data_IF_440862627271
#
_entry.id   IF_440862627271
#
_cell.length_a   1.000
_cell.length_b   1.000
_cell.length_c   1.000
_cell.angle_alpha   90.00
_cell.angle_beta   90.00
_cell.angle_gamma   90.00
#
_symmetry.space_group_name_H-M   'P 1'
#
loop_
_entity.id
_entity.type
_entity.pdbx_description
1 polymer ?
#
# COMPACT_ATOMS: atom_id res chain seq x y z
N UNK A 1 -6.54 -8.22 14.27
CA UNK A 1 -7.77 -7.99 13.21
C UNK A 1 -8.12 -8.80 11.93
N UNK A 2 -9.83 -9.09 12.04
CA UNK A 2 -10.04 -9.78 10.96
C UNK A 2 -9.91 -9.35 9.93
N UNK A 3 -9.69 -10.30 8.59
CA UNK A 3 -9.39 -10.13 6.80
C UNK A 3 -10.83 -8.99 6.48
N UNK A 4 -11.83 -9.38 6.74
CA UNK A 4 -13.51 -8.79 6.49
C UNK A 4 -12.96 -7.01 7.47
N UNK A 5 -12.95 -6.72 8.64
CA UNK A 5 -12.45 -5.58 9.26
C UNK A 5 -11.41 -4.75 8.30
N UNK A 6 -10.08 -5.41 8.03
CA UNK A 6 -9.39 -4.81 7.34
C UNK A 6 -9.67 -4.46 5.70
N UNK A 7 -10.54 -5.04 4.96
CA UNK A 7 -11.41 -4.53 4.02
C UNK A 7 -11.98 -3.45 4.19
N UNK A 8 -13.28 -3.50 4.99
CA UNK A 8 -13.85 -2.27 5.45
C UNK A 8 -13.46 -0.74 5.82
N UNK A 9 -11.98 -1.13 6.35
CA UNK A 9 -11.26 -0.18 6.66
C UNK A 9 -10.52 0.97 5.53
N UNK A 10 -10.03 -0.13 4.47
CA UNK A 10 -9.32 0.25 3.02
C UNK A 10 -9.96 0.83 2.19
N UNK A 11 -11.53 0.10 2.35
CA UNK A 11 -13.03 0.62 1.56
C UNK A 11 -13.21 2.19 1.59
N UNK A 12 -13.72 1.99 3.11
CA UNK A 12 -14.05 3.37 3.96
C UNK A 12 -13.19 4.40 3.88
N UNK A 13 -11.86 4.13 3.44
CA UNK A 13 -10.89 4.98 3.67
C UNK A 13 -10.52 6.48 2.94
N UNK A 14 -10.77 7.64 3.13
CA UNK A 14 -10.38 8.57 2.36
C UNK A 14 -8.40 8.56 2.22
N UNK A 15 -8.01 8.74 0.80
CA UNK A 15 -6.63 8.97 1.02
C UNK A 15 -5.91 10.26 0.50
N UNK A 16 -4.64 10.56 1.33
CA UNK A 16 -4.25 11.74 0.53
C UNK A 16 -3.04 11.42 0.02
N UNK A 17 -2.81 11.73 -1.14
CA UNK A 17 -0.94 11.47 -1.54
C UNK A 17 -0.51 12.71 -1.25
N UNK A 18 0.82 11.75 -0.66
CA UNK A 18 1.60 12.76 0.23
C UNK A 18 3.18 12.80 -0.76
N UNK A 19 3.15 12.10 -1.42
CA UNK A 19 4.56 12.04 -2.03
C UNK A 19 4.45 10.92 -3.10
N UNK A 20 5.28 11.06 -4.72
CA UNK A 20 4.82 10.45 -5.53
C UNK A 20 6.91 10.36 -5.68
N UNK A 21 7.18 9.25 -5.08
CA UNK A 21 8.20 8.72 -5.09
C UNK A 21 9.09 7.24 -5.89
N UNK A 22 10.11 7.44 -5.34
CA UNK A 22 11.47 6.29 -6.11
C UNK A 22 11.79 5.78 -7.17
N UNK A 23 10.42 5.02 -8.13
CA UNK A 23 10.77 4.21 -9.39
C UNK A 23 9.78 4.53 -9.91
N UNK A 24 9.43 5.63 -10.90
CA UNK A 24 8.20 5.71 -11.80
C UNK A 24 7.19 5.85 -11.02
N UNK A 25 7.08 7.27 -10.42
CA UNK A 25 5.76 7.56 -9.90
C UNK A 25 5.06 6.80 -8.89
N UNK A 26 5.69 6.41 -7.81
CA UNK A 26 4.83 5.59 -6.80
C UNK A 26 4.07 6.46 -5.93
N UNK A 27 2.96 6.18 -5.85
CA UNK A 27 1.84 7.42 -5.02
C UNK A 27 2.29 6.89 -3.51
N UNK A 28 2.36 7.39 -2.58
CA UNK A 28 2.30 7.53 -1.47
C UNK A 28 0.99 7.70 -0.52
N UNK A 29 0.08 7.00 -0.55
CA UNK A 29 -0.98 7.94 -0.01
C UNK A 29 -1.20 7.28 1.94
N UNK A 30 -1.71 8.24 2.18
CA UNK A 30 -1.99 8.19 3.62
C UNK A 30 -3.50 7.97 4.23
N UNK A 31 -4.30 6.86 4.71
CA UNK A 31 -5.37 7.65 5.12
C UNK A 31 -5.78 8.27 5.94
N UNK A 32 -6.94 9.50 5.52
CA UNK A 32 -6.79 10.65 6.13
C UNK A 32 -7.51 10.84 7.47
N UNK A 33 -8.22 10.21 7.62
CA UNK A 33 -8.56 9.15 8.93
C UNK A 33 -7.55 8.74 9.86
N UNK A 34 -7.30 9.04 10.84
CA UNK A 34 -6.21 8.57 11.95
C UNK A 34 -6.43 7.21 12.36
N UNK A 35 -8.13 6.70 12.89
CA UNK A 35 -8.35 5.34 12.58
C UNK A 35 -7.93 4.71 12.27
N UNK A 36 -7.61 4.99 10.63
CA UNK A 36 -7.35 4.21 9.52
C UNK A 36 -5.50 3.76 9.38
N UNK A 37 -4.87 4.50 10.09
CA UNK A 37 -3.46 4.42 9.97
C UNK A 37 -3.14 3.54 10.75
N UNK A 38 -2.59 2.15 10.06
CA UNK A 38 -1.99 0.75 10.89
C UNK A 38 -0.79 0.86 10.23
N UNK A 39 -0.13 0.85 11.42
CA UNK A 39 1.13 0.95 11.29
C UNK A 39 1.58 -0.97 11.23
N UNK A 40 2.62 -1.18 9.95
CA UNK A 40 2.46 -2.21 9.82
C UNK A 40 4.28 -2.31 8.96
N UNK A 41 4.88 -3.48 9.73
CA UNK A 41 6.35 -3.66 9.11
C UNK A 41 6.66 -4.14 7.89
N UNK A 42 7.57 -3.54 7.13
CA UNK A 42 7.89 -4.21 5.93
C UNK A 42 8.72 -5.79 5.78
N UNK A 43 8.06 -6.13 5.14
CA UNK A 43 9.30 -7.65 4.84
C UNK A 43 10.90 -7.52 4.86
N UNK A 44 11.20 -8.86 5.73
CA UNK A 44 12.33 -8.67 5.65
C UNK A 44 13.01 -10.69 5.27
N UNK A 45 13.47 -11.01 4.43
CA UNK A 45 14.03 -10.32 3.27
C UNK A 45 13.06 -9.43 2.44
N UNK A 46 13.35 -8.74 1.59
CA UNK A 46 12.03 -8.02 0.43
C UNK A 46 11.97 -9.08 -0.72
N UNK A 47 10.53 -9.06 -1.64
CA UNK A 47 10.57 -10.15 -2.51
C UNK A 47 11.45 -9.29 -3.40
N UNK A 48 12.11 -10.74 -4.26
CA UNK A 48 12.54 -10.01 -5.75
C UNK A 48 11.29 -9.57 -6.72
N UNK A 49 10.37 -9.80 -7.30
CA UNK A 49 9.23 -9.60 -7.72
C UNK A 49 7.77 -9.37 -6.88
N UNK A 50 7.21 -7.82 -7.57
CA UNK A 50 5.97 -7.57 -7.26
C UNK A 50 5.15 -7.44 -8.35
N UNK A 51 4.28 -7.89 -8.71
CA UNK A 51 2.79 -7.41 -9.86
C UNK A 51 2.72 -5.71 -9.88
N UNK A 52 2.61 -5.80 -11.29
CA UNK A 52 2.18 -4.31 -11.54
C UNK A 52 0.81 -4.19 -10.76
N UNK A 53 -0.09 -2.91 -10.32
CA UNK A 53 -1.07 -2.62 -9.90
C UNK A 53 -1.21 -3.42 -8.01
N UNK A 54 0.34 -4.06 -7.85
CA UNK A 54 -0.14 -4.01 -6.05
C UNK A 54 0.11 -3.23 -5.34
N UNK A 55 -1.19 -3.17 -4.09
CA UNK A 55 -1.11 -2.41 -3.21
C UNK A 55 -0.43 -2.92 -1.85
N UNK A 56 -0.03 -2.28 -0.84
CA UNK A 56 0.73 -2.79 0.29
C UNK A 56 0.74 -1.65 0.81
N UNK A 57 1.08 -2.03 2.45
CA UNK A 57 1.33 -1.36 3.36
C UNK A 57 2.73 -1.49 4.07
N UNK A 58 3.09 -0.09 3.96
CA UNK A 58 4.71 0.49 4.39
C UNK A 58 4.97 1.60 5.65
N UNK A 59 4.56 0.75 6.58
CA UNK A 59 4.53 1.66 8.17
C UNK A 59 3.31 2.25 7.74
N UNK A 60 2.74 3.34 8.15
CA UNK A 60 1.66 4.44 8.17
C UNK A 60 0.64 4.35 6.41
N UNK A 61 1.88 4.39 5.44
CA UNK A 61 1.72 4.24 4.35
C UNK A 61 0.91 3.30 3.67
N UNK A 62 0.09 3.37 2.43
CA UNK A 62 -0.43 2.79 1.37
C UNK A 62 0.45 3.15 0.20
N UNK A 63 1.45 2.79 -0.27
CA UNK A 63 1.77 2.97 -1.57
C UNK A 63 1.59 1.86 -2.32
N UNK A 64 1.54 2.14 -3.92
CA UNK A 64 0.68 1.62 -4.67
C UNK A 64 2.18 0.97 -5.77
N UNK A 65 2.25 -0.05 -6.10
CA UNK A 65 3.33 -0.42 -7.54
C UNK A 65 2.60 -0.26 -8.94
N UNK A 66 3.04 0.84 -9.25
CA UNK A 66 2.76 1.30 -10.83
C UNK A 66 3.52 0.47 -12.19
N UNK A 67 4.51 -0.48 -11.67
CA UNK A 67 4.62 -1.18 -12.62
C UNK A 67 5.28 -2.76 -11.54
N UNK A 68 5.85 -3.58 -12.35
CA UNK A 68 6.60 -4.62 -11.96
C UNK A 68 7.68 -4.44 -11.12
N UNK A 69 7.94 -4.72 -9.94
CA UNK A 69 9.37 -4.61 -9.48
C UNK A 69 10.01 -5.14 -8.28
N UNK A 70 10.83 -5.11 -7.73
CA UNK A 70 10.90 -5.78 -6.40
C UNK A 70 10.81 -4.85 -5.03
N UNK A 71 10.43 -5.86 -3.80
CA UNK A 71 9.00 -4.81 -2.69
C UNK A 71 9.23 -5.67 -1.62
N UNK A 72 8.95 -4.52 -1.15
CA UNK A 72 8.98 -4.98 0.93
C UNK A 72 7.76 -4.59 1.43
N UNK A 73 6.67 -4.22 0.66
CA UNK A 73 5.47 -3.61 1.54
C UNK A 73 4.75 -5.26 1.42
N UNK A 74 3.74 -5.16 2.57
CA UNK A 74 2.81 -5.92 2.98
C UNK A 74 1.78 -5.99 2.43
N UNK A 75 1.58 -6.74 1.20
CA UNK A 75 0.42 -6.70 -0.07
C UNK A 75 -0.63 -6.65 0.44
N UNK A 76 -1.46 -6.34 -0.20
CA UNK A 76 -3.04 -6.93 0.64
C UNK A 76 -4.12 -6.64 -0.47
N UNK A 77 -3.75 -6.26 -1.62
CA UNK A 77 -4.93 -6.47 -2.89
C UNK A 77 -3.90 -6.16 -3.82
N UNK A 78 -4.71 -5.51 -5.23
CA UNK A 78 -4.28 -5.20 -6.84
C UNK A 78 -4.93 -3.69 -7.44
N UNK A 79 -5.13 -2.75 -7.25
CA UNK A 79 -5.54 -1.82 -7.93
C UNK A 79 -6.05 -2.53 -9.30
N UNK A 80 -7.36 -1.62 -9.97
CA UNK A 80 -7.40 -1.76 -11.97
C UNK A 80 -6.11 -0.77 -12.08
N UNK A 81 -5.86 -1.34 -13.53
CA UNK A 81 -4.73 -0.05 -13.88
C UNK A 81 -4.94 1.35 -13.96
N UNK A 82 -4.10 2.14 -13.37
CA UNK A 82 -3.87 3.51 -13.06
C UNK A 82 -3.17 4.16 -14.14
#
# INVERSE_FOLDING_TARGET
MWVKQLSKILLDSEFLIIDIGFYRDYPFAIPLNIKYRLFVPKYNPYRAYTPDGSCGFRRNYVPIYPIESPGDYQLFGRTIPI
#
